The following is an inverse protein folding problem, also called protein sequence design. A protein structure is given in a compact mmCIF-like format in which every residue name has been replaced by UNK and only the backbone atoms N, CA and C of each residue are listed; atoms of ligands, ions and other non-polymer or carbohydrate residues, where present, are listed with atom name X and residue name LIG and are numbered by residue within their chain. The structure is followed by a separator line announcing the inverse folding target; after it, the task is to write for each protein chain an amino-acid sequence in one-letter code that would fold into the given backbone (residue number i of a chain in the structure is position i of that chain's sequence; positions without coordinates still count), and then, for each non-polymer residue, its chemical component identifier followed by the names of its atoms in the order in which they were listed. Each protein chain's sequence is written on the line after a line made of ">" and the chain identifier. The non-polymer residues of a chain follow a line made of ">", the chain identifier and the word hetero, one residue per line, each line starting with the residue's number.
data_IF_518853663777
#
_entry.id   IF_518853663777
#
_cell.length_a   1.000
_cell.length_b   1.000
_cell.length_c   1.000
_cell.angle_alpha   90.00
_cell.angle_beta   90.00
_cell.angle_gamma   90.00
#
_symmetry.space_group_name_H-M   'P 1'
#
loop_
_entity.id
_entity.type
_entity.pdbx_description
1 polymer ?
#
# COMPACT_ATOMS: atom_id res chain seq x y z
N UNK A 1 -7.32 -13.35 -8.11
CA UNK A 1 -7.48 -12.66 -7.41
C UNK A 1 -6.65 -11.09 -8.21
N UNK A 2 -6.95 -9.92 -7.82
CA UNK A 2 -6.17 -8.92 -8.45
C UNK A 2 -5.62 -8.54 -7.03
N UNK A 3 -4.20 -8.09 -7.56
CA UNK A 3 -3.53 -7.49 -6.21
C UNK A 3 -2.91 -6.50 -7.05
N UNK A 4 -2.94 -4.83 -6.11
CA UNK A 4 -3.01 -3.57 -7.16
C UNK A 4 -2.30 -2.78 -5.98
N UNK A 5 -1.35 -2.28 -6.85
CA UNK A 5 -0.12 -0.73 -6.69
C UNK A 5 -0.94 0.16 -6.63
N UNK A 6 -0.03 1.38 -6.32
CA UNK A 6 -0.53 2.62 -6.78
C UNK A 6 1.30 3.29 -7.92
N UNK A 7 1.04 3.67 -8.58
CA UNK A 7 2.46 4.67 -8.98
C UNK A 7 2.42 5.72 -9.92
N UNK A 8 2.73 6.76 -8.95
CA UNK A 8 3.00 8.29 -9.80
C UNK A 8 4.47 8.48 -10.02
N UNK A 9 4.71 9.15 -11.03
CA UNK A 9 6.36 9.67 -11.53
C UNK A 9 6.40 11.33 -10.80
N UNK A 10 6.33 11.09 -9.47
CA UNK A 10 6.71 12.39 -8.58
C UNK A 10 8.30 12.96 -8.64
N UNK A 11 9.36 11.93 -9.46
CA UNK A 11 10.65 12.90 -9.64
C UNK A 11 11.20 12.22 -8.28
N UNK A 12 10.67 11.97 -7.07
CA UNK A 12 11.25 11.36 -5.85
C UNK A 12 11.73 9.84 -5.49
N UNK A 13 12.97 9.17 -5.90
CA UNK A 13 12.79 7.86 -5.51
C UNK A 13 12.48 7.19 -7.09
N UNK A 14 13.09 6.79 -8.46
CA UNK A 14 12.45 6.22 -9.30
C UNK A 14 13.04 4.60 -9.04
N UNK A 15 11.02 4.07 -8.91
CA UNK A 15 10.72 3.20 -8.20
C UNK A 15 9.95 2.27 -9.81
N UNK A 16 9.86 3.39 -11.16
CA UNK A 16 9.88 2.60 -12.33
C UNK A 16 10.20 1.31 -12.75
N UNK A 17 11.98 1.03 -12.60
CA UNK A 17 12.35 0.07 -12.63
C UNK A 17 11.92 -1.15 -12.13
N UNK A 18 10.89 -1.24 -10.41
CA UNK A 18 10.55 -2.09 -9.87
C UNK A 18 9.28 -2.73 -10.41
N UNK A 19 8.68 -2.04 -11.22
CA UNK A 19 7.33 -2.64 -11.58
C UNK A 19 7.17 -3.58 -12.54
N UNK A 20 8.32 -4.13 -13.37
CA UNK A 20 7.84 -5.03 -13.92
C UNK A 20 8.59 -6.58 -13.40
N UNK A 21 9.52 -5.78 -12.07
CA UNK A 21 10.07 -6.92 -11.01
C UNK A 21 8.71 -7.51 -10.01
N UNK A 22 8.11 -6.15 -9.66
CA UNK A 22 6.81 -6.28 -9.01
C UNK A 22 5.62 -7.06 -9.94
N UNK A 23 5.63 -6.78 -10.35
CA UNK A 23 4.84 -7.66 -11.88
C UNK A 23 4.83 -9.24 -11.94
N UNK A 24 5.96 -9.18 -12.59
CA UNK A 24 6.57 -10.59 -12.70
C UNK A 24 6.22 -11.80 -11.12
N UNK A 25 6.77 -11.41 -9.81
CA UNK A 25 7.40 -12.30 -9.14
C UNK A 25 5.16 -12.07 -8.37
N UNK A 26 4.36 -10.96 -8.05
CA UNK A 26 2.70 -11.37 -8.02
C UNK A 26 2.61 -12.02 -8.65
N UNK A 27 2.67 -12.07 -10.13
CA UNK A 27 2.08 -12.82 -11.19
C UNK A 27 2.60 -14.72 -10.83
N UNK A 28 3.74 -14.89 -10.41
CA UNK A 28 4.34 -16.00 -9.96
C UNK A 28 3.41 -16.38 -8.77
N UNK A 29 3.41 -15.68 -7.71
CA UNK A 29 2.20 -16.37 -6.47
C UNK A 29 0.92 -16.05 -6.73
N UNK A 30 0.49 -16.46 -7.95
CA UNK A 30 -0.57 -16.53 -8.43
C UNK A 30 -1.46 -15.12 -8.20
N UNK A 31 -0.91 -14.27 -8.35
CA UNK A 31 -2.15 -13.24 -8.38
C UNK A 31 -2.43 -12.26 -9.71
N UNK A 32 -3.19 -11.82 -9.79
CA UNK A 32 -3.50 -10.76 -11.28
C UNK A 32 -2.77 -9.22 -10.72
N UNK A 33 -2.08 -8.89 -11.08
CA UNK A 33 -1.22 -7.58 -10.84
C UNK A 33 -1.42 -6.43 -11.24
N UNK A 34 -2.25 -5.46 -11.08
CA UNK A 34 -2.48 -4.33 -11.57
C UNK A 34 -1.83 -2.68 -10.78
N UNK A 35 -1.01 -2.08 -11.91
CA UNK A 35 -0.58 -0.78 -11.41
C UNK A 35 -1.62 0.42 -11.36
N UNK A 36 -2.00 1.05 -10.52
CA UNK A 36 -2.58 1.78 -10.84
C UNK A 36 -1.88 3.04 -10.64
N UNK A 37 -2.72 4.36 -11.43
CA UNK A 37 -2.32 6.09 -11.34
C UNK A 37 -3.31 6.75 -11.26
N UNK A 38 -3.14 7.81 -11.23
CA UNK A 38 -3.68 9.19 -11.33
C UNK A 38 -5.23 9.12 -11.94
N UNK A 39 -4.91 8.38 -13.17
CA UNK A 39 -6.11 7.74 -14.11
C UNK A 39 -7.40 7.28 -13.75
N UNK A 40 -6.51 5.99 -12.87
CA UNK A 40 -7.57 4.88 -12.36
C UNK A 40 -8.90 5.92 -11.21
N UNK A 41 -8.34 7.21 -11.10
CA UNK A 41 -8.94 7.91 -10.20
C UNK A 41 -10.59 8.34 -10.49
N UNK A 42 -10.38 8.67 -11.91
CA UNK A 42 -11.27 9.14 -12.66
C UNK A 42 -12.33 8.23 -13.35
N UNK A 43 -13.89 8.57 -12.65
CA UNK A 43 -14.57 7.83 -13.56
C UNK A 43 -15.47 9.44 -13.28
N UNK A 44 -17.02 9.07 -14.31
CA UNK A 44 -17.78 10.42 -14.56
C UNK A 44 -18.72 10.08 -13.18
N UNK A 45 -18.77 8.92 -12.30
CA UNK A 45 -19.75 9.06 -10.75
C UNK A 45 -18.73 9.59 -9.48
N UNK A 46 -17.41 9.75 -9.70
CA UNK A 46 -16.83 9.71 -8.70
C UNK A 46 -15.92 11.33 -8.49
N UNK A 47 -15.91 11.94 -9.74
CA UNK A 47 -14.90 13.52 -10.05
C UNK A 47 -15.41 14.28 -8.54
N UNK A 48 -16.86 14.47 -8.28
CA UNK A 48 -17.27 15.74 -7.53
C UNK A 48 -16.22 14.94 -5.64
N UNK A 49 -16.52 13.46 -5.60
CA UNK A 49 -16.21 13.00 -4.22
C UNK A 49 -14.76 13.51 -4.06
N UNK A 50 -14.10 12.78 -5.62
CA UNK A 50 -12.26 12.91 -5.82
C UNK A 50 -11.72 14.28 -5.37
N UNK A 51 -12.42 15.36 -6.02
CA UNK A 51 -12.37 16.78 -5.70
C UNK A 51 -12.36 17.25 -4.11
N UNK A 52 -13.35 16.89 -3.26
CA UNK A 52 -13.54 16.78 -1.93
C UNK A 52 -12.74 15.87 -1.43
N UNK A 53 -12.26 14.98 -1.62
CA UNK A 53 -11.46 14.46 -0.75
C UNK A 53 -9.80 15.30 -1.29
N UNK A 54 -9.71 15.50 -2.32
CA UNK A 54 -8.08 15.89 -2.62
C UNK A 54 -7.52 17.31 -1.87
N UNK A 55 -8.90 17.80 -2.21
CA UNK A 55 -9.02 19.52 -1.25
C UNK A 55 -8.64 19.28 0.28
N UNK A 56 -9.48 18.06 0.78
CA UNK A 56 -9.36 18.03 2.48
C UNK A 56 -8.21 17.38 2.70
N UNK A 57 -7.48 16.10 1.89
CA UNK A 57 -6.10 15.77 2.91
C UNK A 57 -4.94 16.82 2.06
N UNK A 58 -4.97 17.44 1.14
CA UNK A 58 -3.86 18.62 0.85
C UNK A 58 -3.98 19.06 1.39
N UNK A 59 -4.21 19.88 2.56
CA UNK A 59 -4.34 20.36 3.74
C UNK A 59 -3.43 19.93 4.93
N UNK A 60 -3.31 18.57 5.08
CA UNK A 60 -2.52 18.19 5.85
C UNK A 60 -1.08 18.25 6.24
N UNK A 61 -0.55 18.56 7.13
CA UNK A 61 1.07 18.96 7.33
C UNK A 61 1.32 17.86 6.63
N UNK A 62 2.36 18.55 6.16
CA UNK A 62 3.85 17.54 5.60
C UNK A 62 5.15 17.88 6.11
N UNK A 63 6.07 17.39 5.95
CA UNK A 63 7.48 17.07 6.21
C UNK A 63 8.42 16.71 4.80
N UNK A 64 6.85 15.52 4.27
CA UNK A 64 7.55 15.01 2.60
C UNK A 64 8.08 16.36 1.54
N UNK A 65 8.50 15.94 0.57
CA UNK A 65 8.84 16.56 -0.29
C UNK A 65 7.00 16.85 -1.01
N UNK A 66 6.80 17.59 -1.84
CA UNK A 66 5.50 17.97 -2.64
C UNK A 66 4.97 16.60 -2.81
N UNK A 67 3.72 16.47 -3.00
CA UNK A 67 2.90 15.69 -4.04
C UNK A 67 3.23 14.20 -3.53
N UNK A 68 4.23 14.05 -2.56
CA UNK A 68 4.31 12.69 -1.84
C UNK A 68 3.48 12.03 -1.18
N UNK A 69 2.94 12.73 -0.28
CA UNK A 69 1.88 12.20 0.86
C UNK A 69 0.26 11.99 0.04
N UNK A 70 -0.01 13.24 -0.93
CA UNK A 70 -0.92 13.42 -1.84
C UNK A 70 -1.05 12.44 -2.77
N UNK A 71 -0.03 11.78 -3.36
CA UNK A 71 -0.09 10.17 -3.69
C UNK A 71 -0.14 8.73 -3.11
N UNK A 72 -0.10 9.00 -1.61
CA UNK A 72 -0.23 7.87 -0.63
C UNK A 72 -1.62 8.04 -0.42
N UNK A 73 -2.46 9.13 -0.55
CA UNK A 73 -3.87 9.26 0.39
C UNK A 73 -4.47 8.68 -1.67
N UNK A 74 -4.42 9.36 -2.76
CA UNK A 74 -4.92 9.53 -4.06
C UNK A 74 -4.96 7.54 -4.44
N UNK A 75 -3.61 7.28 -4.24
CA UNK A 75 -3.65 5.50 -3.89
C UNK A 75 -4.94 4.90 -3.41
N UNK A 76 -5.48 5.53 -2.36
CA UNK A 76 -6.70 4.57 -1.58
C UNK A 76 -7.46 5.17 -2.42
N UNK A 77 -7.96 5.93 -3.22
CA UNK A 77 -9.22 6.18 -4.04
C UNK A 77 -8.69 5.69 -5.14
N UNK A 78 -7.99 5.71 -5.90
CA UNK A 78 -8.13 4.58 -6.96
C UNK A 78 -8.18 3.30 -6.70
N UNK A 79 -7.59 2.86 -5.44
CA UNK A 79 -7.97 1.61 -5.29
C UNK A 79 -9.42 1.19 -4.98
N UNK A 80 -10.08 2.39 -4.24
CA UNK A 80 -11.87 2.19 -4.18
C UNK A 80 -12.74 2.32 -5.77
N UNK A 81 -12.50 3.52 -6.19
CA UNK A 81 -12.66 3.58 -7.43
C UNK A 81 -12.28 2.34 -8.75
N UNK A 82 -11.65 1.45 -8.31
CA UNK A 82 -11.36 -0.30 -9.10
C UNK A 82 -12.05 -1.31 -8.61
N UNK A 83 -12.63 -0.82 -7.46
CA UNK A 83 -13.16 -2.11 -6.23
C UNK A 83 -14.66 -1.80 -6.78
N UNK A 84 -15.13 -0.54 -7.32
CA UNK A 84 -16.36 -0.19 -7.92
C UNK A 84 -16.74 -0.52 -8.77
N UNK A 85 -15.92 -0.68 -10.18
CA UNK A 85 -16.18 -0.63 -11.28
C UNK A 85 -15.87 -1.82 -11.85
N UNK A 86 -14.99 -2.68 -11.48
CA UNK A 86 -14.73 -3.67 -11.60
C UNK A 86 -15.66 -5.11 -10.45
N UNK A 87 -16.47 -5.74 -10.99
CA UNK A 87 -17.09 -6.60 -10.14
C UNK A 87 -16.27 -7.58 -9.73
N UNK A 88 -15.26 -8.03 -10.42
CA UNK A 88 -14.58 -9.57 -10.19
C UNK A 88 -13.75 -9.26 -8.72
N UNK A 89 -13.57 -7.67 -8.62
CA UNK A 89 -12.96 -7.62 -7.17
C UNK A 89 -13.65 -6.87 -6.05
N UNK A 90 -14.62 -6.53 -6.39
CA UNK A 90 -15.53 -6.02 -5.50
C UNK A 90 -15.48 -6.63 -4.02
N UNK A 91 -15.32 -7.77 -4.07
CA UNK A 91 -15.76 -8.99 -2.66
C UNK A 91 -14.17 -8.76 -2.30
N UNK A 92 -13.19 -9.09 -2.75
CA UNK A 92 -11.50 -9.33 -2.15
C UNK A 92 -10.42 -9.23 -2.85
N UNK A 93 -10.23 -7.73 -2.59
CA UNK A 93 -8.81 -7.50 -3.49
C UNK A 93 -7.14 -6.81 -2.64
N UNK A 94 -6.36 -7.06 -2.97
CA UNK A 94 -5.10 -6.67 -2.28
C UNK A 94 -4.55 -5.39 -2.52
N UNK A 95 -4.41 -3.96 -2.00
CA UNK A 95 -3.56 -3.32 -2.00
C UNK A 95 -2.40 -3.42 -1.51
N UNK A 96 -1.31 -3.54 -2.30
CA UNK A 96 -0.12 -3.34 -1.48
C UNK A 96 1.17 -1.77 -1.82
N UNK A 97 2.32 -1.81 -1.25
CA UNK A 97 3.52 -0.75 -1.61
C UNK A 97 3.66 -1.31 -2.81
N UNK A 98 4.64 -0.56 -2.94
CA UNK A 98 5.77 -1.00 -4.59
C UNK A 98 6.95 -1.61 -4.52
N UNK A 99 7.28 -1.58 -3.08
CA UNK A 99 8.34 -2.23 -2.48
C UNK A 99 8.31 -3.38 -1.78
N UNK A 100 6.76 -3.86 -1.70
CA UNK A 100 6.23 -5.05 -0.94
C UNK A 100 6.09 -6.00 -1.84
N UNK A 101 6.68 -7.45 -1.37
CA UNK A 101 6.56 -8.25 -1.95
C UNK A 101 6.07 -9.72 -1.57
N UNK A 102 5.47 -10.75 -2.15
CA UNK A 102 5.33 -12.06 -1.69
C UNK A 102 6.36 -13.04 -1.20
N UNK A 103 6.10 -13.69 0.32
CA UNK A 103 7.44 -14.24 0.59
C UNK A 103 6.67 -15.79 0.63
N UNK A 104 5.11 -16.16 0.68
CA UNK A 104 4.45 -17.35 0.94
C UNK A 104 2.82 -17.03 0.84
N UNK A 105 2.69 -15.17 0.85
CA UNK A 105 1.07 -15.20 0.28
C UNK A 105 0.77 -15.51 -0.99
N UNK A 106 -0.44 -15.91 -0.84
CA UNK A 106 -1.15 -16.36 -2.06
C UNK A 106 -3.08 -15.81 -2.02
N UNK A 107 -3.53 -16.36 -3.56
CA UNK A 107 -5.03 -15.60 -3.39
C UNK A 107 -5.89 -16.37 -2.25
N UNK A 108 -5.50 -17.58 -2.07
CA UNK A 108 -6.17 -18.46 -1.45
C UNK A 108 -6.21 -18.74 0.16
N UNK A 109 -4.98 -17.78 0.62
CA UNK A 109 -4.87 -17.24 1.89
C UNK A 109 -5.12 -15.57 2.57
N UNK A 110 -5.84 -15.06 1.70
CA UNK A 110 -6.42 -13.54 1.56
C UNK A 110 -7.67 -14.05 2.26
N UNK A 111 -8.07 -12.67 3.62
CA UNK A 111 -8.92 -12.65 4.27
C UNK A 111 -10.28 -11.51 3.15
N UNK A 112 -11.71 -12.00 3.47
CA UNK A 112 -12.33 -11.21 3.25
C UNK A 112 -12.93 -9.40 4.27
N UNK A 113 -13.12 -8.52 3.82
CA UNK A 113 -13.24 -7.87 4.61
C UNK A 113 -12.20 -6.65 4.57
N UNK A 114 -11.99 -5.58 5.48
CA UNK A 114 -10.83 -4.72 5.41
C UNK A 114 -9.88 -5.54 6.37
N UNK A 115 -9.23 -5.61 5.78
CA UNK A 115 -7.79 -6.28 6.86
C UNK A 115 -6.58 -5.92 6.82
N UNK A 116 -5.51 -4.92 7.03
CA UNK A 116 -4.29 -4.56 7.48
C UNK A 116 -2.92 -5.56 7.82
N UNK A 117 -2.08 -5.45 7.01
CA UNK A 117 -1.11 -6.60 7.04
C UNK A 117 0.04 -5.49 7.38
N UNK A 118 0.46 -5.88 8.74
CA UNK A 118 1.54 -4.94 9.29
C UNK A 118 3.09 -5.50 9.77
N UNK A 119 3.83 -5.14 9.43
CA UNK A 119 5.28 -5.37 10.31
C UNK A 119 5.40 -5.41 11.20
N UNK A 120 6.51 -5.97 12.04
CA UNK A 120 6.79 -5.72 13.54
C UNK A 120 6.41 -4.65 14.16
N UNK A 121 6.74 -3.43 13.35
CA UNK A 121 6.85 -1.91 14.07
C UNK A 121 5.41 -1.21 13.53
N UNK A 122 4.63 -2.10 13.63
CA UNK A 122 3.42 -1.66 13.56
C UNK A 122 2.87 -1.11 12.21
N UNK A 123 3.75 -0.85 11.06
CA UNK A 123 3.71 0.04 10.01
C UNK A 123 2.85 -0.67 9.23
N UNK A 124 2.04 -0.47 8.07
CA UNK A 124 1.24 -1.04 7.11
C UNK A 124 2.07 -1.10 6.10
N UNK A 125 2.16 -2.55 5.28
CA UNK A 125 2.42 -3.09 4.20
C UNK A 125 1.73 -3.33 3.11
N UNK A 126 0.69 -3.40 3.77
CA UNK A 126 -0.61 -4.06 2.94
C UNK A 126 -1.55 -4.18 3.11
N UNK A 127 -3.12 -4.15 2.17
CA UNK A 127 -4.45 -3.94 2.82
C UNK A 127 -5.54 -4.83 2.13
N UNK A 128 -5.75 -6.07 2.33
CA UNK A 128 -6.87 -6.68 1.92
C UNK A 128 -8.10 -5.81 2.34
N UNK A 129 -9.34 -5.55 1.24
CA UNK A 129 -9.88 -5.12 1.20
C UNK A 129 -11.72 -5.55 -0.11
N UNK A 130 -12.86 -5.01 0.64
CA UNK A 130 -13.80 -5.25 -0.13
C UNK A 130 -14.30 -3.42 -0.47
N UNK A 131 -15.17 -3.19 -1.26
CA UNK A 131 -15.75 -1.98 -1.59
C UNK A 131 -16.37 -1.63 -0.38
N UNK A 132 -16.55 -2.34 0.62
CA UNK A 132 -17.41 -1.50 1.69
C UNK A 132 -15.92 -1.04 2.97
N UNK A 133 -14.74 -1.49 2.65
CA UNK A 133 -14.04 -1.45 3.36
C UNK A 133 -13.25 -0.61 2.83
N UNK A 134 -12.68 -0.98 1.37
CA UNK A 134 -12.21 0.61 0.81
C UNK A 134 -13.31 1.53 1.13
N UNK A 135 -14.12 1.72 1.14
CA UNK A 135 -14.62 3.29 1.58
C UNK A 135 -14.79 3.50 2.83
N UNK A 136 -14.61 3.07 4.32
CA UNK A 136 -14.16 2.72 4.94
C UNK A 136 -12.59 3.41 5.62
N UNK A 137 -12.31 3.08 4.65
CA UNK A 137 -10.88 3.85 4.59
C UNK A 137 -10.51 5.02 4.34
N UNK A 138 -11.45 5.76 2.86
CA UNK A 138 -11.61 6.68 2.28
C UNK A 138 -11.72 7.96 4.00
N UNK A 139 -13.20 7.17 4.04
CA UNK A 139 -13.80 8.13 5.29
C UNK A 139 -13.18 8.27 6.27
N UNK A 140 -12.12 7.49 7.06
CA UNK A 140 -11.30 7.55 7.90
C UNK A 140 -10.06 8.26 7.50
N UNK A 141 -9.30 8.58 6.25
CA UNK A 141 -8.58 9.63 5.61
C UNK A 141 -9.36 11.11 5.52
N UNK A 142 -10.51 11.09 5.52
CA UNK A 142 -10.99 12.29 5.10
C UNK A 142 -11.49 13.11 6.92
N UNK A 143 -11.73 12.26 7.81
CA UNK A 143 -12.19 13.05 9.38
C UNK A 143 -11.45 13.78 9.55
N UNK A 144 -9.91 13.74 9.74
CA UNK A 144 -9.29 15.06 10.02
C UNK A 144 -7.28 14.20 9.67
N UNK A 145 -6.69 15.30 10.05
CA UNK A 145 -5.05 15.01 10.19
C UNK A 145 -4.88 14.03 11.23
N UNK A 146 -4.22 12.97 11.40
CA UNK A 146 -3.57 12.39 12.47
C UNK A 146 -2.16 13.15 12.62
N UNK A 147 -2.12 14.32 13.46
CA UNK A 147 -1.03 14.77 13.76
C UNK A 147 0.38 13.95 14.31
N UNK A 148 1.44 13.91 14.18
CA UNK A 148 3.12 13.22 14.13
C UNK A 148 4.36 14.30 14.25
N UNK A 149 4.54 13.85 15.07
CA UNK A 149 5.69 15.51 15.26
C UNK A 149 7.11 14.79 14.70
N UNK A 150 7.50 15.24 13.61
CA UNK A 150 8.98 15.06 12.87
C UNK A 150 9.89 15.50 12.85
N UNK A 151 10.80 15.60 14.13
CA UNK A 151 12.10 17.12 14.56
C UNK A 151 11.25 18.48 14.73
N UNK A 152 9.94 18.16 14.75
CA UNK A 152 9.75 19.44 15.59
C UNK A 152 8.52 19.96 14.77
N UNK A 153 8.30 19.66 13.18
CA UNK A 153 7.56 19.96 12.55
C UNK A 153 6.22 18.89 12.29
N UNK A 154 5.04 19.44 12.44
CA UNK A 154 4.05 18.70 12.44
C UNK A 154 4.09 17.68 10.84
N UNK A 155 3.41 16.51 10.77
CA UNK A 155 3.28 15.62 9.38
C UNK A 155 2.09 14.52 9.95
N UNK A 156 1.10 14.33 8.75
CA UNK A 156 0.49 13.55 8.66
C UNK A 156 1.06 12.37 7.23
N UNK A 157 0.75 10.99 7.55
CA UNK A 157 0.29 10.44 6.30
C UNK A 157 -0.58 9.56 6.73
N UNK A 158 -0.58 8.83 5.37
CA UNK A 158 -1.97 7.82 5.29
C UNK A 158 -1.71 6.45 6.24
N UNK A 159 -0.54 5.95 6.76
CA UNK A 159 -0.24 5.19 8.18
C UNK A 159 -0.39 6.36 9.32
N UNK A 160 0.19 7.05 9.60
CA UNK A 160 -0.38 7.63 11.26
C UNK A 160 -1.72 7.79 11.19
N UNK A 161 -2.88 7.99 9.67
CA UNK A 161 -4.37 7.94 9.99
C UNK A 161 -4.92 6.32 10.04
N UNK A 162 -4.22 5.97 9.71
CA UNK A 162 -4.29 4.06 9.80
C UNK A 162 -4.14 3.46 11.15
N UNK A 163 -3.36 4.10 11.97
CA UNK A 163 -2.58 3.95 12.90
C UNK A 163 -3.70 4.35 13.82
N UNK A 164 -4.14 5.76 14.03
CA UNK A 164 -5.14 6.13 14.73
C UNK A 164 -6.68 5.80 14.41
N UNK A 165 -6.77 5.63 13.65
CA UNK A 165 -8.08 5.39 13.34
C UNK A 165 -8.28 3.70 12.34
N UNK A 166 -8.16 3.83 11.25
CA UNK A 166 -8.07 2.36 10.91
C UNK A 166 -8.13 1.17 11.47
N UNK A 167 -7.08 1.24 12.64
CA UNK A 167 -7.23 0.64 13.28
C UNK A 167 -8.14 -0.20 14.32
N UNK A 168 -9.53 0.49 14.56
CA UNK A 168 -11.00 0.34 15.23
C UNK A 168 -11.60 -0.04 14.33
N UNK A 169 -11.57 -0.22 12.78
CA UNK A 169 -12.65 -0.75 11.97
C UNK A 169 -11.62 -2.33 11.03
N UNK A 170 -10.45 -2.04 11.47
CA UNK A 170 -9.75 -3.08 10.23
C UNK A 170 -9.51 -4.38 11.81
N UNK A 171 -9.08 -5.49 10.44
CA UNK A 171 -8.67 -6.40 11.55
C UNK A 171 -7.09 -6.75 11.09
N UNK A 172 -6.05 -6.71 12.29
CA UNK A 172 -5.08 -6.32 12.07
C UNK A 172 -4.18 -7.94 12.02
N UNK A 173 -2.87 -8.05 11.28
CA UNK A 173 -2.86 -9.55 10.95
C UNK A 173 -0.87 -8.94 10.68
N UNK A 174 -0.18 -9.67 11.40
CA UNK A 174 1.48 -9.28 11.54
C UNK A 174 2.12 -11.01 10.25
N UNK A 175 1.72 -10.14 9.16
CA UNK A 175 2.08 -10.92 8.04
C UNK A 175 3.27 -10.43 7.07
N UNK A 176 3.57 -9.36 7.58
CA UNK A 176 4.77 -8.81 7.09
C UNK A 176 5.89 -8.15 7.72
N UNK A 177 7.34 -8.68 6.98
CA UNK A 177 8.39 -8.34 7.47
C UNK A 177 9.51 -7.88 6.95
N UNK A 178 10.46 -6.98 7.58
CA UNK A 178 11.35 -6.27 6.65
C UNK A 178 12.19 -6.85 5.81
N UNK A 179 13.16 -6.51 4.93
CA UNK A 179 14.42 -7.04 4.65
C UNK A 179 15.35 -6.28 5.40
N UNK A 180 16.16 -7.39 6.02
CA UNK A 180 17.15 -6.62 6.80
C UNK A 180 18.87 -7.00 6.17
N UNK A 181 18.84 -6.86 4.66
CA UNK A 181 20.04 -6.29 3.93
C UNK A 181 20.95 -7.57 3.68
N UNK A 182 21.15 -8.98 4.85
CA UNK A 182 21.54 -10.17 5.15
C UNK A 182 21.10 -11.02 4.15
N UNK A 183 20.04 -11.01 3.25
CA UNK A 183 19.50 -11.86 2.89
C UNK A 183 18.80 -13.58 3.91
N UNK A 184 19.30 -13.36 4.92
CA UNK A 184 18.26 -14.43 5.58
C UNK A 184 17.05 -13.41 6.18
N UNK A 185 16.14 -14.35 6.21
CA UNK A 185 15.07 -14.36 5.95
C UNK A 185 14.31 -13.80 7.55
N UNK A 186 13.99 -13.04 7.28
CA UNK A 186 12.61 -13.06 8.58
C UNK A 186 11.64 -13.93 8.98
N UNK A 187 10.90 -14.02 7.33
CA UNK A 187 9.98 -15.23 6.58
C UNK A 187 10.24 -16.26 6.93
N UNK A 188 11.64 -17.01 6.74
CA UNK A 188 12.16 -18.49 6.80
C UNK A 188 11.93 -18.64 8.21
N UNK A 189 12.30 -17.76 9.22
CA UNK A 189 12.43 -17.82 10.50
C UNK A 189 11.12 -17.98 10.69
N UNK A 190 10.08 -17.13 10.41
CA UNK A 190 9.07 -16.88 10.82
C UNK A 190 7.85 -17.29 9.44
N UNK A 191 7.03 -18.54 9.13
CA UNK A 191 6.53 -19.16 7.84
C UNK A 191 5.06 -18.35 8.39
N UNK A 192 4.72 -17.59 9.22
CA UNK A 192 3.64 -17.08 9.24
C UNK A 192 3.89 -15.87 8.97
N UNK A 193 4.99 -15.18 8.42
CA UNK A 193 5.25 -13.74 7.11
C UNK A 193 5.22 -14.22 5.94
N UNK A 194 4.48 -14.02 5.29
CA UNK A 194 4.06 -13.80 4.36
C UNK A 194 4.31 -12.82 3.24
N UNK A 195 4.22 -11.60 3.84
CA UNK A 195 4.99 -10.84 3.01
C UNK A 195 6.52 -10.28 3.39
N UNK A 196 7.20 -10.01 2.29
CA UNK A 196 8.28 -9.06 2.43
C UNK A 196 8.70 -7.34 2.29
N UNK A 197 8.81 -6.63 3.19
CA UNK A 197 9.18 -5.11 2.63
C UNK A 197 10.34 -4.75 2.12
N UNK A 198 10.35 -4.37 1.30
CA UNK A 198 11.95 -3.78 1.35
C UNK A 198 12.01 -2.61 1.48
N UNK A 199 12.33 -1.74 2.32
CA UNK A 199 12.53 -0.39 2.23
C UNK A 199 13.86 0.49 1.96
N UNK A 200 13.41 1.68 1.79
CA UNK A 200 14.85 2.25 0.94
C UNK A 200 15.66 2.73 2.01
N UNK A 201 16.06 2.76 3.57
CA UNK A 201 17.24 2.88 4.12
C UNK A 201 17.43 1.80 4.14
N UNK A 202 17.38 0.56 3.71
CA UNK A 202 18.38 -0.61 3.36
C UNK A 202 18.62 -0.80 2.21
N UNK A 203 17.86 -0.80 1.34
CA UNK A 203 18.07 -1.17 -0.08
C UNK A 203 18.36 0.05 -0.83
N UNK A 204 18.19 1.06 -0.33
CA UNK A 204 18.19 2.58 -1.53
C UNK A 204 18.23 2.32 -2.92
N UNK A 205 19.48 2.78 -3.39
CA UNK A 205 19.42 2.82 -5.40
C UNK A 205 19.40 1.04 -5.49
N UNK A 206 19.95 0.05 -5.01
CA UNK A 206 20.01 -0.94 -4.98
C UNK A 206 18.93 -1.91 -4.86
N UNK A 207 17.33 -1.79 -4.88
CA UNK A 207 16.04 -2.48 -4.72
C UNK A 207 15.42 -3.30 -5.45
N UNK A 208 16.32 -2.88 -6.92
CA UNK A 208 15.41 -3.84 -7.62
C UNK A 208 16.55 -4.88 -7.26
N UNK A 209 18.30 -5.00 -7.33
CA UNK A 209 19.17 -6.49 -7.23
C UNK A 209 18.92 -7.03 -5.96
N UNK A 210 18.54 -6.07 -5.05
CA UNK A 210 17.85 -6.95 -3.41
C UNK A 210 16.49 -7.68 -3.84
N UNK A 211 15.76 -6.98 -4.29
CA UNK A 211 14.37 -7.68 -4.62
C UNK A 211 15.00 -9.42 -5.00
N UNK A 212 15.71 -8.79 -6.77
CA UNK A 212 16.10 -10.08 -7.71
C UNK A 212 17.09 -10.83 -6.53
N UNK A 213 17.60 -10.86 -5.90
CA UNK A 213 18.72 -11.36 -5.46
C UNK A 213 17.82 -12.30 -3.99
N UNK A 214 16.52 -11.76 -3.62
CA UNK A 214 16.11 -12.72 -2.51
C UNK A 214 15.03 -13.00 -3.02
N UNK A 215 14.62 -12.93 -4.00
CA UNK A 215 13.33 -13.93 -4.29
C UNK A 215 12.78 -13.76 -5.66
N UNK A 216 13.88 -14.31 -5.93
CA UNK A 216 14.28 -14.45 -7.36
C UNK A 216 15.51 -15.95 -7.14
N UNK A 217 15.57 -17.34 -7.71
CA UNK A 217 16.65 -18.16 -7.98
C UNK A 217 17.50 -18.14 -9.40
#
# INVERSE_FOLDING_TARGET
>A
MNVYTYYEPLGINDAEPLIPLWTKIWKQAGFKPVVLDLNDVFDQYNKDFFHLFQERVSRYPTVNPDGYDLACYVRWFAFHTRLINYHADRDKSLMVDLDVFPSGLTPDTLFTGLNVFLDPNWVPCAVASNFLGSRLLLDALMEGPAIANINGREHTSDMHIFQERAWRIANKHPLCSEYDGTGLYASKQDPTRSLTHFPHARTGPNKVEAVKKFLLP
#
